data_IF_739237578806
#
_entry.id   IF_739237578806
#
_cell.length_a   1.000
_cell.length_b   1.000
_cell.length_c   1.000
_cell.angle_alpha   90.00
_cell.angle_beta   90.00
_cell.angle_gamma   90.00
#
_symmetry.space_group_name_H-M   'P 1'
#
loop_
_entity.id
_entity.type
_entity.pdbx_description
1 polymer ?
#
# COMPACT_ATOMS: atom_id res chain seq x y z
N UNK A 1 14.47 2.28 5.39
CA UNK A 1 13.81 3.38 4.33
C UNK A 1 12.07 3.68 4.67
N UNK A 2 12.28 5.01 4.29
CA UNK A 2 11.13 4.99 5.21
C UNK A 2 9.85 5.48 3.64
N UNK A 3 8.61 5.32 3.87
CA UNK A 3 7.48 5.52 3.33
C UNK A 3 7.39 6.34 2.84
N UNK A 4 7.19 6.33 0.91
CA UNK A 4 6.95 7.50 0.25
C UNK A 4 5.45 8.59 0.98
N UNK A 5 5.28 9.70 1.35
CA UNK A 5 4.08 10.66 1.30
C UNK A 5 3.03 10.45 0.29
N UNK A 6 2.03 10.90 0.85
CA UNK A 6 0.84 10.85 -0.43
C UNK A 6 1.16 12.15 -0.67
N UNK A 7 1.33 12.29 -2.12
CA UNK A 7 0.88 14.03 -2.92
C UNK A 7 0.20 14.56 -2.80
N UNK A 8 -0.14 15.86 -2.72
CA UNK A 8 -1.47 16.62 -2.57
C UNK A 8 -2.68 16.36 -3.85
N UNK A 9 -2.10 15.66 -5.17
CA UNK A 9 -3.62 15.66 -5.71
C UNK A 9 -3.24 14.28 -5.92
N UNK A 10 -3.07 13.25 -4.76
CA UNK A 10 -3.20 11.96 -4.85
C UNK A 10 -4.43 11.51 -4.01
N UNK A 11 -5.41 10.79 -4.96
CA UNK A 11 -6.12 10.04 -3.69
C UNK A 11 -5.81 8.86 -2.58
N UNK A 12 -5.73 8.89 -1.59
CA UNK A 12 -5.49 7.39 -0.50
C UNK A 12 -5.15 6.15 -1.80
N UNK A 13 -5.77 5.68 -2.65
CA UNK A 13 -5.82 4.48 -3.06
C UNK A 13 -5.00 4.78 -4.31
N UNK A 14 -4.88 5.54 -4.64
CA UNK A 14 -3.60 5.72 -5.89
C UNK A 14 -2.40 5.47 -5.26
N UNK A 15 -2.05 6.40 -3.81
CA UNK A 15 -1.45 6.24 -3.17
C UNK A 15 -0.90 4.72 -2.60
N UNK A 16 -1.52 4.16 -2.46
CA UNK A 16 -1.35 2.68 -1.72
C UNK A 16 -0.83 1.93 -3.22
N UNK A 17 -1.66 1.94 -4.28
CA UNK A 17 -1.36 1.51 -5.60
C UNK A 17 0.17 1.86 -5.74
N UNK A 18 0.63 2.83 -5.50
CA UNK A 18 2.52 3.38 -6.01
C UNK A 18 3.13 3.24 -4.86
N UNK A 19 2.41 2.68 -3.88
CA UNK A 19 3.43 2.10 -2.96
C UNK A 19 3.48 0.28 -3.45
N UNK A 20 2.28 -0.04 -3.92
CA UNK A 20 2.54 -1.55 -3.75
C UNK A 20 3.74 -1.15 -5.14
N UNK A 21 3.33 -0.44 -6.01
CA UNK A 21 4.28 -0.69 -7.16
C UNK A 21 5.86 -0.55 -6.80
N UNK A 22 6.40 0.52 -6.31
CA UNK A 22 7.52 1.01 -5.82
C UNK A 22 8.25 -0.12 -4.78
N UNK A 23 7.59 -1.29 -4.27
CA UNK A 23 7.88 -2.03 -3.28
C UNK A 23 8.30 -3.60 -4.16
N UNK A 24 7.37 -3.34 -5.06
CA UNK A 24 7.30 -4.85 -5.62
C UNK A 24 6.29 -6.25 -4.88
N UNK A 25 5.26 -5.22 -4.78
CA UNK A 25 4.34 -6.65 -4.07
C UNK A 25 3.92 -7.34 -5.26
N UNK A 26 3.93 -8.90 -5.26
CA UNK A 26 2.85 -9.71 -5.86
C UNK A 26 1.79 -9.27 -5.94
N UNK A 27 1.32 -9.98 -7.71
CA UNK A 27 -0.27 -9.56 -7.62
C UNK A 27 -0.91 -9.56 -7.11
N UNK A 28 -0.65 -10.78 -6.25
CA UNK A 28 -2.19 -11.26 -5.22
C UNK A 28 -1.94 -10.47 -4.19
N UNK A 29 -1.10 -9.76 -3.80
CA UNK A 29 -1.33 -9.24 -2.35
C UNK A 29 -1.49 -7.58 -3.24
N UNK A 30 -1.40 -7.50 -4.34
CA UNK A 30 -1.99 -5.96 -4.73
C UNK A 30 -3.54 -6.43 -4.66
N UNK A 31 -3.79 -7.47 -5.26
CA UNK A 31 -5.20 -7.69 -5.16
C UNK A 31 -5.84 -7.94 -3.85
N UNK A 32 -5.11 -8.05 -2.96
CA UNK A 32 -5.61 -8.21 -1.71
C UNK A 32 -5.71 -6.62 -0.90
N UNK A 33 -4.92 -5.87 -1.16
CA UNK A 33 -5.05 -4.49 -0.64
C UNK A 33 -6.25 -4.10 -1.26
N UNK A 34 -6.30 -4.26 -2.64
CA UNK A 34 -7.33 -3.61 -3.25
C UNK A 34 -8.80 -3.81 -2.70
N UNK A 35 -8.97 -5.27 -2.41
CA UNK A 35 -10.10 -5.59 -1.60
C UNK A 35 -9.96 -4.70 -0.48
N UNK A 36 -9.61 -4.89 0.20
CA UNK A 36 -9.36 -4.12 1.57
C UNK A 36 -9.53 -2.32 1.08
N UNK A 37 -8.82 -1.98 0.62
CA UNK A 37 -9.26 -0.33 0.30
C UNK A 37 -10.58 -0.21 -0.08
N UNK A 38 -11.07 -0.82 -0.76
CA UNK A 38 -12.61 -0.30 -1.29
C UNK A 38 -13.34 -0.58 0.35
N UNK A 39 -13.01 -1.26 0.93
CA UNK A 39 -13.77 -1.60 2.25
C UNK A 39 -13.39 -0.18 3.63
N UNK A 40 -12.11 -0.44 3.67
CA UNK A 40 -11.52 0.81 4.73
C UNK A 40 -9.70 1.13 4.36
N UNK A 41 -9.71 2.38 3.36
CA UNK A 41 -8.94 3.29 2.96
C UNK A 41 -7.38 2.50 4.34
N UNK A 42 -7.99 3.41 5.58
CA UNK A 42 -6.84 3.44 6.43
C UNK A 42 -6.24 1.68 6.67
N UNK A 43 -7.55 0.86 6.99
CA UNK A 43 -6.57 -0.09 7.13
C UNK A 43 -6.21 -0.92 5.78
N UNK A 44 -6.72 -1.00 4.98
CA UNK A 44 -5.78 -1.36 3.59
C UNK A 44 -4.26 -0.45 3.74
N UNK A 45 -3.99 0.63 4.30
CA UNK A 45 -2.70 1.18 4.33
C UNK A 45 -1.93 0.80 5.31
N UNK A 46 -2.73 0.60 6.42
CA UNK A 46 -1.56 -0.34 7.62
C UNK A 46 -1.42 -1.59 6.95
N UNK A 47 -2.16 -2.38 6.15
CA UNK A 47 -2.02 -3.66 5.88
C UNK A 47 -0.58 -3.25 5.04
N UNK A 48 -0.70 -2.80 4.17
CA UNK A 48 0.43 -2.73 2.87
C UNK A 48 2.00 -1.95 3.72
N UNK A 49 2.11 -1.50 5.12
CA UNK A 49 2.91 -1.32 6.21
C UNK A 49 3.09 -2.28 6.65
N UNK A 50 2.39 -2.97 7.48
CA UNK A 50 2.98 -4.10 7.66
C UNK A 50 3.25 -5.55 6.66
N UNK A 51 2.64 -5.72 5.65
CA UNK A 51 3.24 -6.55 5.21
C UNK A 51 4.88 -6.08 4.32
N UNK A 52 4.81 -4.28 4.43
CA UNK A 52 6.57 -4.53 3.87
C UNK A 52 7.14 -4.52 5.28
N UNK A 53 6.84 -4.02 6.72
CA UNK A 53 7.62 -4.53 7.52
C UNK A 53 7.50 -6.09 7.88
N UNK A 54 6.99 -7.00 7.54
CA UNK A 54 7.46 -8.13 7.82
C UNK A 54 8.39 -9.06 6.58
N UNK A 55 8.12 -8.41 5.39
CA UNK A 55 9.17 -8.45 4.33
C UNK A 55 10.03 -8.42 4.36
N UNK A 56 10.17 -7.67 5.05
CA UNK A 56 12.08 -6.45 5.69
C UNK A 56 12.04 -5.56 4.60
N UNK A 57 10.98 -4.92 3.30
CA UNK A 57 11.75 -3.42 2.97
C UNK A 57 11.34 -2.20 3.57
N UNK A 58 11.14 -2.87 4.71
CA UNK A 58 11.10 -1.46 5.62
C UNK A 58 12.20 -1.08 6.95
#
# INVERSE_FOLDING_TARGET
MKIPKMKEDESLAMWQARLAQEFNLDARMQEIIREVSVTSYIHGTNMIIDTLKKEGKL
#
